data_IF_647744490545
#
_entry.id   IF_647744490545
#
_cell.length_a   1.000
_cell.length_b   1.000
_cell.length_c   1.000
_cell.angle_alpha   90.00
_cell.angle_beta   90.00
_cell.angle_gamma   90.00
#
_symmetry.space_group_name_H-M   'P 1'
#
loop_
_entity.id
_entity.type
_entity.pdbx_description
1 polymer ?
#
# COMPACT_ATOMS: atom_id res chain seq x y z
N UNK A 1 -13.92 -10.11 -20.68
CA UNK A 1 -12.60 -8.87 -21.74
C UNK A 1 -13.11 -7.90 -20.86
N UNK A 2 -13.10 -7.47 -19.73
CA UNK A 2 -13.80 -6.16 -19.08
C UNK A 2 -12.10 -5.03 -18.81
N UNK A 3 -10.85 -5.23 -18.99
CA UNK A 3 -9.74 -4.68 -18.81
C UNK A 3 -9.74 -3.42 -19.74
N UNK A 4 -9.74 -3.84 -21.41
CA UNK A 4 -9.46 -3.06 -22.24
C UNK A 4 -10.54 -1.82 -22.22
N UNK A 5 -11.69 -1.49 -21.27
CA UNK A 5 -12.32 -0.68 -21.18
C UNK A 5 -11.91 1.13 -20.61
N UNK A 6 -10.59 0.64 -19.28
CA UNK A 6 -9.88 1.10 -18.55
C UNK A 6 -8.92 1.97 -19.34
N UNK A 7 -8.90 3.01 -18.95
CA UNK A 7 -7.87 4.42 -19.13
C UNK A 7 -6.56 3.75 -18.63
N UNK A 8 -5.51 3.32 -19.34
CA UNK A 8 -4.40 2.79 -18.85
C UNK A 8 -3.41 4.31 -18.64
N UNK A 9 -3.17 4.35 -17.34
CA UNK A 9 -2.26 5.73 -16.70
C UNK A 9 -0.62 5.68 -15.89
N UNK A 10 -0.18 6.04 -15.51
CA UNK A 10 1.15 5.90 -14.87
C UNK A 10 0.66 5.40 -13.38
N UNK A 11 1.92 4.07 -12.83
CA UNK A 11 1.57 3.87 -11.67
C UNK A 11 2.23 4.88 -10.03
N UNK A 12 1.46 5.13 -9.61
CA UNK A 12 1.29 5.78 -8.52
C UNK A 12 1.19 5.15 -7.11
N UNK A 13 1.85 4.59 -6.74
CA UNK A 13 1.03 4.09 -5.41
C UNK A 13 1.40 4.45 -4.20
N UNK A 14 1.71 5.93 -4.35
CA UNK A 14 1.47 7.16 -3.16
C UNK A 14 0.16 7.59 -2.77
N UNK A 15 -0.50 7.49 -4.18
CA UNK A 15 -2.15 8.17 -4.43
C UNK A 15 -3.05 7.29 -3.63
N UNK A 16 -3.12 6.24 -2.95
CA UNK A 16 -4.03 5.69 -2.17
C UNK A 16 -4.11 6.93 -0.36
N UNK A 17 -3.14 6.97 -0.22
CA UNK A 17 -2.79 7.73 1.22
C UNK A 17 -2.94 9.04 1.11
N UNK A 18 -1.85 9.33 -0.25
CA UNK A 18 -2.15 11.01 -0.27
C UNK A 18 -3.92 11.40 -0.99
N UNK A 19 -4.37 10.71 -1.27
CA UNK A 19 -6.22 11.09 -1.77
C UNK A 19 -6.78 10.61 -0.30
N UNK A 20 -6.20 10.04 0.26
CA UNK A 20 -6.98 9.60 1.94
C UNK A 20 -7.23 10.86 2.78
N UNK A 21 -5.81 11.26 3.00
CA UNK A 21 -5.41 12.59 3.74
C UNK A 21 -5.89 13.53 2.68
N UNK A 22 -5.97 14.16 1.61
CA UNK A 22 -6.92 15.12 0.88
C UNK A 22 -8.18 15.44 1.07
N UNK A 23 -9.27 14.56 1.38
CA UNK A 23 -10.44 13.81 1.96
C UNK A 23 -10.64 13.92 3.12
N UNK A 24 -9.64 13.54 3.55
CA UNK A 24 -10.17 13.00 5.61
C UNK A 24 -10.45 12.22 5.47
N UNK A 25 -10.59 11.30 4.50
CA UNK A 25 -10.95 9.86 4.66
C UNK A 25 -10.09 9.30 5.75
N UNK A 26 -10.37 8.77 6.94
CA UNK A 26 -9.68 7.76 8.11
C UNK A 26 -9.84 6.75 7.80
N UNK A 27 -8.57 5.85 7.93
CA UNK A 27 -7.93 4.38 7.77
C UNK A 27 -7.04 4.27 8.44
N UNK A 28 -7.08 2.51 9.11
CA UNK A 28 -6.37 2.10 9.81
C UNK A 28 -4.90 1.20 8.91
N UNK A 29 -5.68 0.91 7.90
CA UNK A 29 -5.05 -0.05 6.63
C UNK A 29 -5.41 0.33 5.43
N UNK A 30 -4.26 0.29 4.87
CA UNK A 30 -4.00 0.84 3.37
C UNK A 30 -3.43 -0.46 2.77
N UNK A 31 -4.23 -1.15 2.00
CA UNK A 31 -3.49 -2.45 1.03
C UNK A 31 -3.94 -1.75 -0.39
N UNK A 32 -2.67 -2.17 -0.80
CA UNK A 32 -2.00 -1.74 -1.70
C UNK A 32 -1.87 -2.65 -3.07
N UNK A 33 -2.73 -3.34 -4.50
CA UNK A 33 -2.46 -4.33 -5.01
C UNK A 33 -1.90 -4.00 -6.55
N UNK A 34 -0.84 -4.40 -6.53
CA UNK A 34 0.25 -3.84 -7.60
C UNK A 34 1.10 -4.60 -7.76
N UNK A 35 1.83 -4.69 -9.28
CA UNK A 35 2.91 -5.26 -9.73
C UNK A 35 4.14 -4.82 -9.00
N UNK A 36 4.24 -4.10 -7.92
CA UNK A 36 5.39 -3.49 -7.29
C UNK A 36 6.23 -2.44 -8.09
N UNK A 37 5.59 -2.29 -9.26
CA UNK A 37 6.08 -0.77 -10.24
C UNK A 37 5.68 0.44 -10.10
N UNK A 38 6.36 1.27 -9.26
CA UNK A 38 5.46 2.35 -9.03
C UNK A 38 6.77 3.53 -10.16
N UNK A 39 5.81 3.79 -11.53
CA UNK A 39 6.66 4.01 -12.38
C UNK A 39 6.15 5.83 -12.45
N UNK A 40 5.43 6.48 -11.81
CA UNK A 40 4.96 7.77 -11.64
C UNK A 40 4.87 8.12 -9.94
N UNK A 41 5.58 9.38 -9.88
CA UNK A 41 5.13 10.10 -8.48
C UNK A 41 6.41 10.92 -7.95
N UNK A 42 6.60 11.97 -7.37
CA UNK A 42 7.35 12.35 -6.95
C UNK A 42 7.54 11.97 -5.13
N UNK A 43 6.78 11.53 -4.63
CA UNK A 43 6.40 11.47 -2.94
C UNK A 43 6.59 9.80 -3.20
N UNK A 44 7.66 9.11 -2.63
CA UNK A 44 7.29 7.46 -2.56
C UNK A 44 6.43 7.45 -1.90
N UNK A 45 5.63 6.09 -1.76
CA UNK A 45 4.80 5.45 -0.90
C UNK A 45 5.06 5.37 0.58
N UNK A 46 5.95 5.05 1.20
CA UNK A 46 6.35 5.41 2.61
C UNK A 46 6.20 7.00 3.08
N UNK A 47 7.00 7.46 2.49
CA UNK A 47 6.47 9.11 2.53
C UNK A 47 5.00 10.10 2.61
N UNK A 48 4.29 9.24 2.06
CA UNK A 48 2.90 9.54 1.72
C UNK A 48 2.29 8.78 2.77
N UNK A 49 2.48 7.46 3.85
CA UNK A 49 1.98 6.88 4.64
C UNK A 49 2.41 7.79 5.96
N UNK A 50 3.32 8.29 5.83
CA UNK A 50 4.55 9.22 7.26
C UNK A 50 3.37 10.69 7.06
N UNK A 51 2.98 11.06 6.38
CA UNK A 51 2.48 12.56 5.98
C UNK A 51 1.23 12.14 6.64
N UNK A 52 0.65 11.18 5.78
CA UNK A 52 -0.96 10.68 6.06
C UNK A 52 -1.12 10.51 7.84
N UNK A 53 -0.19 9.81 8.96
CA UNK A 53 -0.07 9.31 9.77
C UNK A 53 0.07 10.56 10.71
N UNK A 54 0.96 11.43 10.34
CA UNK A 54 1.21 12.88 10.91
C UNK A 54 -0.28 13.35 10.64
N UNK A 55 -1.02 13.52 9.46
CA UNK A 55 -2.16 14.72 9.52
C UNK A 55 -3.19 14.22 10.06
N UNK A 56 -3.24 13.15 10.34
CA UNK A 56 -4.67 12.49 10.37
C UNK A 56 -4.65 11.61 12.21
N UNK A 57 -3.78 11.92 11.92
CA UNK A 57 -3.29 11.30 13.59
C UNK A 57 -3.71 9.77 14.54
N UNK A 58 -3.58 8.74 13.00
CA UNK A 58 -3.75 7.72 13.12
C UNK A 58 -2.72 6.67 12.67
N UNK A 59 -2.70 6.02 13.44
CA UNK A 59 -1.44 4.97 13.13
C UNK A 59 -1.67 3.85 11.82
N UNK A 60 -1.48 4.13 11.12
CA UNK A 60 -2.08 3.70 9.93
C UNK A 60 -0.88 2.78 9.52
N UNK A 61 -1.24 1.73 8.48
CA UNK A 61 -0.57 0.57 8.26
C UNK A 61 -0.44 0.83 7.26
N UNK A 62 0.94 -0.04 5.94
CA UNK A 62 0.48 -0.32 5.19
C UNK A 62 0.69 -1.72 4.67
N UNK A 63 -0.11 -2.52 3.73
CA UNK A 63 0.18 -3.86 3.11
C UNK A 63 0.26 -3.59 1.82
N UNK A 64 1.26 -4.08 1.22
CA UNK A 64 1.61 -4.08 -0.61
C UNK A 64 1.47 -5.13 -0.67
N UNK A 65 0.51 -5.95 -1.40
CA UNK A 65 0.07 -6.77 -2.18
C UNK A 65 0.66 -7.14 -4.03
N UNK A 66 1.97 -7.77 -4.05
CA UNK A 66 2.57 -8.04 -5.04
C UNK A 66 1.92 -8.92 -6.38
N UNK A 67 1.74 -8.53 -7.22
CA UNK A 67 0.86 -9.36 -8.20
C UNK A 67 1.76 -10.07 -9.11
N UNK A 68 2.85 -9.89 -9.28
CA UNK A 68 3.68 -10.16 -10.03
C UNK A 68 5.26 -10.63 -9.05
N UNK A 69 6.33 -11.22 -9.41
CA UNK A 69 7.59 -11.74 -8.69
C UNK A 69 8.78 -11.37 -9.19
N UNK A 70 8.33 -10.02 -9.45
CA UNK A 70 9.86 -9.23 -10.15
C UNK A 70 10.70 -8.62 -9.11
N UNK A 71 10.15 -8.87 -7.67
CA UNK A 71 11.78 -8.50 -6.63
C UNK A 71 11.36 -7.50 -6.24
N UNK A 72 10.58 -6.57 -6.23
CA UNK A 72 10.25 -5.39 -6.06
C UNK A 72 9.82 -4.68 -4.73
N UNK A 73 10.21 -3.74 -4.03
CA UNK A 73 9.68 -4.09 -2.55
C UNK A 73 9.27 -2.33 -2.45
N UNK A 74 7.99 -2.04 -2.01
CA UNK A 74 8.14 -0.29 -1.87
C UNK A 74 7.66 -0.23 -0.37
N UNK A 75 7.46 -1.37 0.10
CA UNK A 75 7.43 -0.79 2.24
C UNK A 75 8.41 -0.90 2.12
N UNK A 76 8.99 0.22 3.18
CA UNK A 76 10.28 0.50 4.21
C UNK A 76 10.47 -0.29 4.82
N UNK A 77 11.92 -1.21 5.52
CA UNK A 77 12.18 -2.14 5.53
C UNK A 77 12.07 -1.77 6.89
N UNK A 78 12.74 -0.26 7.31
CA UNK A 78 12.84 -0.20 8.70
C UNK A 78 11.46 0.38 9.36
N UNK A 79 10.47 -0.36 8.57
CA UNK A 79 8.97 0.60 9.21
C UNK A 79 8.38 -0.26 9.66
N UNK A 80 8.18 -0.61 11.13
CA UNK A 80 7.48 -1.64 11.26
C UNK A 80 6.17 -2.03 10.96
N UNK A 81 5.04 -0.58 10.74
CA UNK A 81 4.05 -0.28 10.44
C UNK A 81 3.35 -0.73 8.24
N UNK A 82 4.91 -0.83 7.40
CA UNK A 82 4.93 -1.26 6.68
C UNK A 82 5.24 -2.91 6.55
N UNK A 83 4.57 -3.79 5.13
CA UNK A 83 4.52 -4.94 5.30
C UNK A 83 4.83 -5.35 3.24
N UNK A 84 5.65 -5.70 3.02
CA UNK A 84 5.26 -6.36 1.76
C UNK A 84 4.61 -8.12 1.79
N UNK A 85 3.75 -8.30 0.66
CA UNK A 85 3.26 -9.91 0.75
C UNK A 85 3.11 -10.29 -1.04
N UNK A 86 2.87 -11.29 -1.24
CA UNK A 86 2.47 -11.63 -2.36
C UNK A 86 0.91 -11.93 -2.45
N UNK A 87 0.29 -11.88 -3.63
CA UNK A 87 -1.03 -11.46 -3.63
C UNK A 87 -1.39 -13.35 -4.35
N UNK A 88 -2.49 -13.32 -4.14
CA UNK A 88 -2.94 -14.98 -4.80
C UNK A 88 -2.52 -16.14 -3.70
N UNK A 89 -1.89 -15.95 -2.41
CA UNK A 89 -1.54 -16.45 -1.51
C UNK A 89 -2.47 -17.01 -0.79
N UNK A 90 -3.31 -18.09 -0.66
CA UNK A 90 -4.21 -19.02 0.44
C UNK A 90 -3.96 -18.59 1.98
N UNK A 91 -2.62 -18.33 2.34
CA UNK A 91 -2.51 -17.91 3.53
C UNK A 91 -2.69 -16.31 3.62
N UNK A 92 -2.29 -15.32 2.58
CA UNK A 92 -3.10 -14.09 2.75
C UNK A 92 -3.05 -13.20 3.96
N UNK A 93 -4.90 -13.80 3.90
CA UNK A 93 -5.24 -13.44 4.98
C UNK A 93 -5.15 -13.43 6.50
N UNK A 94 -4.13 -14.72 7.39
CA UNK A 94 -4.08 -14.39 8.24
C UNK A 94 -2.42 -13.80 8.68
N UNK A 95 -1.92 -13.41 7.54
CA UNK A 95 -0.70 -12.26 7.23
C UNK A 95 -1.22 -11.32 7.90
N UNK A 96 -2.42 -10.52 7.41
CA UNK A 96 -2.64 -9.40 6.98
C UNK A 96 -3.45 -9.29 8.35
N UNK A 97 -4.49 -10.23 8.96
CA UNK A 97 -4.92 -10.05 10.36
C UNK A 97 -3.67 -9.83 11.01
N UNK A 98 -2.29 -10.72 11.24
CA UNK A 98 -1.66 -10.50 12.71
C UNK A 98 -1.41 -9.16 12.12
N UNK A 99 -0.69 -8.82 10.81
CA UNK A 99 0.11 -7.50 10.80
C UNK A 99 -0.76 -6.80 11.21
N UNK A 100 -1.97 -6.32 11.22
CA UNK A 100 -3.09 -5.67 11.39
C UNK A 100 -2.67 -4.96 13.01
N UNK A 101 -3.08 -6.58 13.45
CA UNK A 101 -2.90 -6.33 15.35
C UNK A 101 -1.75 -6.94 15.47
N UNK A 102 -0.89 -6.03 15.23
CA UNK A 102 0.60 -6.29 15.94
C UNK A 102 0.79 -7.72 16.66
N UNK A 103 0.74 -8.69 15.91
CA UNK A 103 0.57 -10.21 16.34
C UNK A 103 1.94 -10.66 15.84
N UNK A 104 2.41 -10.32 14.88
CA UNK A 104 3.70 -10.62 14.11
C UNK A 104 4.61 -9.43 14.02
#
# INVERSE_FOLDING_TARGET
MAMNQMPAGGTDCSLPMIWAQKTNTAADVFIVFTDNETFVGNVHPAVALRQYRKKMDIPAKLIVCGMTSNGFTIADPDDRGMLDMCGFDTGALDVIRNFTLDII
#
